data_IF_713127493377
#
_entry.id   IF_713127493377
#
_cell.length_a   1.000
_cell.length_b   1.000
_cell.length_c   1.000
_cell.angle_alpha   90.00
_cell.angle_beta   90.00
_cell.angle_gamma   90.00
#
_symmetry.space_group_name_H-M   'P 1'
#
loop_
_entity.id
_entity.type
_entity.pdbx_description
1 polymer ?
#
# COMPACT_ATOMS: atom_id res chain seq x y z
N UNK A 1 -3.37 1.74 13.18
CA UNK A 1 -3.72 3.39 12.78
C UNK A 1 -5.44 3.01 12.21
N UNK A 2 -6.10 3.88 12.29
CA UNK A 2 -7.46 3.44 11.40
C UNK A 2 -7.27 4.96 10.08
N UNK A 3 -7.98 4.79 9.51
CA UNK A 3 -8.19 5.49 7.40
C UNK A 3 -8.20 6.96 8.68
N UNK A 4 -8.73 6.75 9.73
CA UNK A 4 -9.50 8.59 10.09
C UNK A 4 -7.97 8.95 10.27
N UNK A 5 -7.11 8.50 10.53
CA UNK A 5 -5.82 8.91 11.56
C UNK A 5 -5.36 9.41 10.62
N UNK A 6 -5.12 8.92 8.97
CA UNK A 6 -4.74 10.06 7.92
C UNK A 6 -4.92 10.92 7.23
N UNK A 7 -6.17 11.65 7.86
CA UNK A 7 -6.70 12.73 7.16
C UNK A 7 -5.99 13.64 8.46
N UNK A 8 -5.33 13.39 9.80
CA UNK A 8 -4.74 14.32 10.25
C UNK A 8 -3.42 14.54 10.34
N UNK A 9 -2.73 13.89 9.87
CA UNK A 9 -1.18 13.35 9.08
C UNK A 9 -0.94 13.84 7.87
N UNK A 10 -0.50 15.54 7.73
CA UNK A 10 0.27 15.68 6.05
C UNK A 10 1.30 14.51 6.19
N UNK A 11 0.92 13.89 4.33
CA UNK A 11 1.49 13.06 4.27
C UNK A 11 3.30 13.73 3.74
N UNK A 12 3.86 12.93 3.36
CA UNK A 12 5.65 13.94 3.55
C UNK A 12 5.93 14.83 2.26
N UNK A 13 5.30 14.18 1.12
CA UNK A 13 5.12 14.68 -0.20
C UNK A 13 4.67 16.10 -0.28
N UNK A 14 3.52 16.30 0.78
CA UNK A 14 2.56 17.73 0.65
C UNK A 14 3.63 18.36 1.73
N UNK A 15 4.83 18.02 2.33
CA UNK A 15 6.00 18.79 2.89
C UNK A 15 6.62 19.71 2.46
N UNK A 16 6.52 19.65 1.22
CA UNK A 16 7.50 20.49 0.27
C UNK A 16 9.11 21.36 0.23
N UNK A 17 9.60 19.59 1.35
CA UNK A 17 10.80 19.59 1.09
C UNK A 17 11.89 18.28 0.58
N UNK A 18 13.04 19.11 0.06
CA UNK A 18 13.81 18.30 -0.99
C UNK A 18 14.55 19.30 -1.63
N UNK A 19 15.10 18.47 -2.38
CA UNK A 19 16.08 19.18 -3.90
C UNK A 19 14.60 20.11 -4.77
N UNK A 20 15.28 21.22 -4.96
CA UNK A 20 13.99 21.94 -6.20
C UNK A 20 12.49 21.62 -5.86
N UNK A 21 12.02 21.52 -4.40
CA UNK A 21 10.72 21.72 -4.16
C UNK A 21 9.99 22.96 -4.45
N UNK A 22 10.49 23.73 -5.05
CA UNK A 22 9.94 25.42 -5.68
C UNK A 22 9.61 24.82 -6.79
N UNK A 23 9.58 23.28 -7.67
CA UNK A 23 9.15 23.21 -8.45
C UNK A 23 8.52 21.68 -8.85
N UNK A 24 9.64 20.82 -8.40
CA UNK A 24 9.36 19.35 -8.24
C UNK A 24 8.54 19.25 -6.97
N UNK A 25 7.13 18.97 -7.27
CA UNK A 25 6.01 18.58 -5.92
C UNK A 25 6.38 17.39 -5.65
N UNK A 26 6.88 15.75 -6.22
CA UNK A 26 7.08 14.88 -5.78
C UNK A 26 8.08 14.08 -6.81
N UNK A 27 8.70 12.98 -6.18
CA UNK A 27 9.10 11.82 -7.17
C UNK A 27 9.15 10.66 -6.15
N UNK A 28 8.23 9.41 -7.41
CA UNK A 28 8.18 8.15 -7.02
C UNK A 28 8.30 7.21 -7.83
N UNK A 29 8.86 5.97 -7.33
CA UNK A 29 9.36 4.56 -8.11
C UNK A 29 8.21 4.02 -7.40
N UNK A 30 7.85 2.61 -8.55
CA UNK A 30 6.95 1.91 -8.34
C UNK A 30 7.66 0.47 -9.00
N UNK A 31 7.63 -0.42 -7.93
CA UNK A 31 7.89 -1.78 -8.59
C UNK A 31 6.73 -2.63 -8.61
N UNK A 32 6.52 -3.75 -9.71
CA UNK A 32 5.97 -4.55 -9.76
C UNK A 32 6.69 -6.04 -9.64
N UNK A 33 6.15 -6.82 -9.00
CA UNK A 33 6.71 -8.52 -9.04
C UNK A 33 5.12 -9.45 -9.05
N UNK A 34 5.91 -10.66 -9.27
CA UNK A 34 4.89 -11.58 -9.15
C UNK A 34 5.28 -12.79 -8.40
N UNK A 35 4.02 -13.23 -7.82
CA UNK A 35 4.79 -14.54 -6.66
C UNK A 35 5.07 -15.68 -7.56
N UNK A 36 5.89 -16.27 -7.63
CA UNK A 36 6.06 -17.54 -8.09
C UNK A 36 5.31 -19.20 -7.42
N UNK A 37 4.61 -20.03 -8.28
CA UNK A 37 3.47 -20.74 -8.03
C UNK A 37 2.09 -20.19 -7.74
N UNK A 38 1.76 -18.86 -8.25
CA UNK A 38 1.02 -18.36 -7.91
C UNK A 38 0.37 -17.43 -9.52
N UNK A 39 -1.10 -18.02 -9.80
CA UNK A 39 -1.54 -17.43 -11.25
C UNK A 39 -1.40 -16.07 -11.24
N UNK A 40 -1.63 -15.11 -12.27
CA UNK A 40 -1.61 -13.79 -12.57
C UNK A 40 -2.85 -13.73 -12.10
N UNK A 41 -3.12 -12.15 -11.70
CA UNK A 41 -4.20 -12.03 -10.66
C UNK A 41 -5.31 -12.15 -11.88
N UNK A 42 -5.56 -11.74 -13.10
CA UNK A 42 -6.91 -11.71 -13.68
C UNK A 42 -7.42 -13.64 -14.18
N UNK A 43 -6.09 -14.66 -13.61
CA UNK A 43 -6.82 -16.27 -13.92
C UNK A 43 -6.50 -16.58 -12.67
N UNK A 44 -6.18 -15.42 -11.24
CA UNK A 44 -5.99 -16.53 -9.85
C UNK A 44 -7.90 -16.64 -9.40
N UNK A 45 -7.88 -17.42 -8.96
CA UNK A 45 -9.12 -17.78 -8.19
C UNK A 45 -9.20 -16.81 -6.93
N UNK A 46 -10.22 -16.21 -6.22
CA UNK A 46 -10.08 -16.11 -5.32
C UNK A 46 -9.29 -16.32 -4.17
N UNK A 47 -9.52 -18.03 -3.74
CA UNK A 47 -8.60 -18.38 -2.79
C UNK A 47 -7.38 -18.12 -2.98
N UNK A 48 -6.86 -18.26 -4.58
CA UNK A 48 -5.58 -17.99 -4.48
C UNK A 48 -4.70 -16.51 -4.20
N UNK A 49 -6.04 -15.50 -4.59
CA UNK A 49 -5.44 -14.13 -4.15
C UNK A 49 -5.67 -13.62 -2.77
N UNK A 50 -6.34 -14.84 -1.82
CA UNK A 50 -6.55 -15.03 -0.72
C UNK A 50 -4.65 -15.49 0.34
N UNK A 51 -4.93 -16.32 -0.47
CA UNK A 51 -3.26 -16.71 -0.30
C UNK A 51 -2.38 -16.39 -0.22
N UNK A 52 -1.94 -15.73 -1.27
CA UNK A 52 -1.27 -14.48 -1.83
C UNK A 52 -1.34 -13.51 -0.50
N UNK A 53 -2.36 -12.73 -0.28
CA UNK A 53 -2.25 -11.80 0.61
C UNK A 53 -2.39 -12.24 2.07
N UNK A 54 -2.34 -13.33 2.34
CA UNK A 54 -1.81 -13.99 3.93
C UNK A 54 -0.20 -13.96 4.14
N UNK A 55 0.25 -14.60 2.60
CA UNK A 55 1.46 -15.22 2.70
C UNK A 55 2.54 -13.63 2.54
N UNK A 56 1.93 -12.38 2.01
CA UNK A 56 2.18 -11.13 2.22
C UNK A 56 2.54 -10.84 3.80
N UNK A 57 1.28 -10.95 4.38
CA UNK A 57 0.91 -10.29 5.65
C UNK A 57 2.01 -11.26 6.49
N UNK A 58 1.87 -12.17 6.60
CA UNK A 58 3.23 -13.00 7.61
C UNK A 58 4.74 -12.83 7.20
N UNK A 59 5.18 -12.24 6.06
CA UNK A 59 6.18 -11.76 5.63
C UNK A 59 6.23 -9.89 6.09
N UNK A 60 5.47 -9.44 6.01
CA UNK A 60 5.70 -8.12 6.48
C UNK A 60 6.14 -8.19 7.81
N UNK A 61 5.64 -8.79 8.85
CA UNK A 61 5.92 -8.52 10.33
C UNK A 61 7.21 -9.03 10.36
N UNK A 62 8.17 -9.36 9.17
CA UNK A 62 9.33 -10.30 9.41
C UNK A 62 10.56 -9.16 8.53
N UNK A 63 10.15 -8.23 7.23
CA UNK A 63 11.01 -6.79 7.05
C UNK A 63 10.97 -6.10 8.15
N UNK A 64 11.96 -5.44 8.53
CA UNK A 64 12.15 -4.61 9.45
C UNK A 64 11.67 -3.12 8.92
N UNK A 65 11.59 -2.51 7.66
CA UNK A 65 11.17 -1.57 7.37
C UNK A 65 9.42 -1.45 7.35
N UNK A 66 8.98 -2.75 7.09
CA UNK A 66 7.83 -3.17 7.26
C UNK A 66 6.75 -3.10 8.45
N UNK A 67 7.80 -3.37 9.52
CA UNK A 67 7.36 -4.19 11.08
C UNK A 67 5.88 -2.86 11.43
N UNK A 68 6.12 -1.53 11.14
CA UNK A 68 5.09 -0.79 12.01
C UNK A 68 4.30 -0.27 11.03
N UNK A 69 4.06 -0.80 9.47
CA UNK A 69 3.13 -0.75 8.35
C UNK A 69 1.62 -1.14 8.93
N UNK A 70 0.71 0.02 8.92
CA UNK A 70 -0.63 -0.58 8.51
C UNK A 70 -1.08 -1.41 7.43
N UNK A 71 -1.71 -2.25 7.71
CA UNK A 71 -2.94 -2.76 6.39
C UNK A 71 -3.98 -2.45 6.06
N UNK A 72 -4.58 -2.29 5.16
CA UNK A 72 -5.82 -1.69 4.80
C UNK A 72 -6.31 -2.91 3.80
N UNK A 73 -7.17 -3.43 4.15
CA UNK A 73 -7.96 -4.90 3.35
C UNK A 73 -8.60 -4.02 2.43
N UNK A 74 -8.79 -3.85 1.45
CA UNK A 74 -10.00 -3.23 0.23
C UNK A 74 -11.29 -3.87 0.29
N UNK A 75 -11.08 -4.95 0.68
CA UNK A 75 -12.74 -5.39 0.80
C UNK A 75 -13.47 -5.09 1.80
N UNK A 76 -12.47 -4.47 3.01
CA UNK A 76 -13.23 -4.17 4.07
C UNK A 76 -13.60 -2.44 4.08
N UNK A 77 -12.84 -1.97 3.10
CA UNK A 77 -13.35 -0.69 3.03
C UNK A 77 -14.51 -0.08 2.38
N UNK A 78 -15.12 1.31 2.67
CA UNK A 78 -16.12 1.81 1.94
C UNK A 78 -15.71 2.49 0.35
N UNK A 79 -16.75 3.15 0.01
CA UNK A 79 -15.95 3.88 -1.39
C UNK A 79 -15.51 5.48 -1.20
N UNK A 80 -16.04 5.46 0.19
CA UNK A 80 -15.59 6.80 0.34
C UNK A 80 -14.01 6.82 0.59
N UNK A 81 -13.58 5.89 1.79
CA UNK A 81 -12.34 5.27 2.13
C UNK A 81 -11.36 4.97 1.01
N UNK A 82 -11.77 4.20 0.03
CA UNK A 82 -11.10 3.78 -1.17
C UNK A 82 -11.07 5.11 -2.03
N UNK A 83 -11.71 5.70 -1.95
CA UNK A 83 -11.20 7.02 -3.14
C UNK A 83 -10.29 7.69 -2.29
N UNK A 84 -10.09 7.85 -0.84
CA UNK A 84 -9.18 8.80 -0.26
C UNK A 84 -7.92 8.15 -0.42
N UNK A 85 -7.82 6.81 -0.50
CA UNK A 85 -6.39 6.13 -0.55
C UNK A 85 -6.13 6.48 -2.43
N UNK A 86 -6.67 6.63 -3.17
CA UNK A 86 -6.38 6.80 -4.99
C UNK A 86 -5.62 8.06 -5.10
#
# INVERSE_FOLDING_TARGET
MQINDLINHTSEWLKGTGPHSDVVISSRIRLARNLDKFPFPHWASKAQLNAVLEKCRQVMEKVEPLKNSTLFVLADLDSIDKQFLV
#
